data_IF_812252124387
#
_entry.id   IF_812252124387
#
_cell.length_a   1.000
_cell.length_b   1.000
_cell.length_c   1.000
_cell.angle_alpha   90.00
_cell.angle_beta   90.00
_cell.angle_gamma   90.00
#
_symmetry.space_group_name_H-M   'P 1'
#
loop_
_entity.id
_entity.type
_entity.pdbx_description
1 polymer ?
#
# COMPACT_ATOMS: atom_id res chain seq x y z
N UNK A 1 -35.49 -5.56 -32.51
CA UNK A 1 -34.00 -5.71 -31.18
C UNK A 1 -33.67 -6.28 -30.70
N UNK A 2 -33.05 -7.35 -30.57
CA UNK A 2 -32.64 -8.68 -30.39
C UNK A 2 -32.89 -8.71 -28.73
N UNK A 3 -33.27 -9.63 -27.72
CA UNK A 3 -33.30 -9.87 -26.65
C UNK A 3 -31.82 -10.33 -26.14
N UNK A 4 -31.06 -10.87 -27.48
CA UNK A 4 -30.10 -11.58 -27.22
C UNK A 4 -28.74 -10.16 -27.05
N UNK A 5 -29.01 -8.89 -27.49
CA UNK A 5 -28.19 -7.89 -27.78
C UNK A 5 -28.26 -7.50 -25.88
N UNK A 6 -29.43 -7.34 -25.61
CA UNK A 6 -29.96 -6.75 -23.90
C UNK A 6 -29.21 -7.69 -22.82
N UNK A 7 -29.05 -8.77 -22.82
CA UNK A 7 -28.16 -9.51 -22.08
C UNK A 7 -26.53 -9.57 -22.06
N UNK A 8 -26.54 -9.73 -23.47
CA UNK A 8 -24.82 -9.59 -23.53
C UNK A 8 -24.42 -7.64 -22.84
N UNK A 9 -25.91 -6.68 -22.95
CA UNK A 9 -24.69 -5.87 -22.71
C UNK A 9 -25.12 -5.52 -21.00
N UNK A 10 -26.30 -6.51 -20.20
CA UNK A 10 -25.84 -6.43 -18.63
C UNK A 10 -25.01 -7.62 -18.16
N UNK A 11 -24.57 -8.55 -18.84
CA UNK A 11 -23.52 -9.05 -18.62
C UNK A 11 -21.84 -8.47 -18.85
N UNK A 12 -21.59 -7.48 -19.85
CA UNK A 12 -20.88 -6.75 -19.69
C UNK A 12 -20.54 -5.74 -18.80
N UNK A 13 -21.82 -4.58 -18.46
CA UNK A 13 -21.77 -3.94 -17.30
C UNK A 13 -21.52 -4.58 -15.97
N UNK A 14 -21.79 -5.71 -15.74
CA UNK A 14 -21.87 -6.64 -14.40
C UNK A 14 -20.35 -6.55 -14.46
N UNK A 15 -19.39 -7.35 -15.41
CA UNK A 15 -18.43 -7.41 -15.52
C UNK A 15 -17.59 -6.85 -15.42
N UNK A 16 -17.63 -5.17 -15.64
CA UNK A 16 -16.91 -4.11 -15.54
C UNK A 16 -17.13 -3.49 -14.00
N UNK A 17 -18.21 -3.70 -13.71
CA UNK A 17 -18.82 -3.36 -11.86
C UNK A 17 -17.65 -4.04 -11.07
N UNK A 18 -17.70 -5.50 -11.12
CA UNK A 18 -17.10 -6.70 -10.60
C UNK A 18 -15.67 -6.02 -10.66
N UNK A 19 -14.78 -5.77 -11.88
CA UNK A 19 -13.61 -5.22 -11.95
C UNK A 19 -13.19 -4.01 -11.17
N UNK A 20 -14.09 -3.14 -11.76
CA UNK A 20 -13.36 -1.60 -10.52
C UNK A 20 -13.80 -1.94 -9.36
N UNK A 21 -14.39 -2.63 -8.34
CA UNK A 21 -14.66 -2.47 -7.39
C UNK A 21 -13.89 -3.89 -6.69
N UNK A 22 -13.10 -4.49 -7.34
CA UNK A 22 -11.62 -5.13 -6.78
C UNK A 22 -10.47 -4.42 -7.05
N UNK A 23 -10.70 -3.44 -7.61
CA UNK A 23 -9.21 -2.57 -7.83
C UNK A 23 -9.21 -1.64 -6.52
N UNK A 24 -10.62 -0.67 -6.49
CA UNK A 24 -10.83 -0.20 -5.00
C UNK A 24 -10.69 -0.99 -3.94
N UNK A 25 -11.36 -2.29 -3.73
CA UNK A 25 -10.98 -2.69 -2.57
C UNK A 25 -9.24 -2.92 -2.11
N UNK A 26 -8.51 -2.87 -3.30
CA UNK A 26 -6.90 -3.29 -3.43
C UNK A 26 -5.95 -2.48 -3.33
N UNK A 27 -6.78 -1.46 -3.23
CA UNK A 27 -6.10 0.46 -3.41
C UNK A 27 -6.89 0.86 -1.92
N UNK A 28 -7.07 0.45 -1.26
CA UNK A 28 -7.78 0.11 -0.04
C UNK A 28 -7.27 0.03 0.72
N UNK A 29 -6.65 -1.36 0.76
CA UNK A 29 -5.84 -2.40 1.78
C UNK A 29 -4.13 -1.71 1.84
N UNK A 30 -3.67 -1.67 0.50
CA UNK A 30 -1.86 -1.27 0.48
C UNK A 30 -1.71 -0.48 0.79
N UNK A 31 -3.46 1.02 0.23
CA UNK A 31 -2.96 2.70 1.04
C UNK A 31 -3.03 2.56 2.75
N UNK A 32 -3.67 1.25 3.21
CA UNK A 32 -4.02 1.56 4.91
C UNK A 32 -2.15 0.68 5.55
N UNK A 33 -2.29 -0.76 4.53
CA UNK A 33 -0.97 -1.12 5.16
C UNK A 33 0.03 0.07 5.21
N UNK A 34 0.11 0.58 3.91
CA UNK A 34 1.62 1.85 3.73
C UNK A 34 1.26 3.09 4.53
N UNK A 35 0.23 3.39 5.00
CA UNK A 35 -0.02 4.44 5.94
C UNK A 35 0.12 4.15 7.14
N UNK A 36 -0.40 2.81 7.71
CA UNK A 36 -0.53 2.56 9.44
C UNK A 36 1.15 2.13 9.27
N UNK A 37 1.97 1.47 8.52
CA UNK A 37 3.16 1.70 8.56
C UNK A 37 4.14 2.99 8.89
N UNK A 38 4.37 3.55 7.94
CA UNK A 38 4.94 5.00 7.40
C UNK A 38 4.30 5.95 8.76
N UNK A 39 3.27 6.01 9.12
CA UNK A 39 3.18 6.78 10.53
C UNK A 39 3.15 6.10 11.72
N UNK A 40 4.29 4.59 11.87
CA UNK A 40 4.58 3.85 13.41
C UNK A 40 5.66 4.48 12.84
N UNK A 41 6.63 4.44 12.14
CA UNK A 41 7.92 5.01 12.45
C UNK A 41 8.35 6.03 12.41
N UNK A 42 9.27 6.16 13.43
CA UNK A 42 9.37 8.10 13.76
C UNK A 42 10.20 8.30 13.39
N UNK A 43 11.34 7.52 12.57
CA UNK A 43 12.71 8.03 11.96
C UNK A 43 13.10 6.72 11.28
N UNK A 44 13.56 6.99 10.08
CA UNK A 44 13.71 6.33 8.40
C UNK A 44 14.97 7.25 8.21
N UNK A 45 15.27 8.11 8.63
CA UNK A 45 16.62 9.04 8.12
C UNK A 45 18.13 8.40 8.76
N UNK A 46 18.60 8.35 7.66
CA UNK A 46 20.12 7.37 8.05
C UNK A 46 19.87 6.09 8.04
N UNK A 47 18.97 5.06 8.08
CA UNK A 47 19.07 4.13 8.32
C UNK A 47 19.78 3.16 7.02
N UNK A 48 20.56 2.23 7.19
CA UNK A 48 20.48 1.68 6.27
C UNK A 48 19.96 0.47 6.38
N UNK A 49 19.94 -0.28 5.02
CA UNK A 49 18.73 -1.41 4.64
C UNK A 49 18.30 -2.50 5.30
N UNK A 50 19.37 -3.47 6.53
CA UNK A 50 18.37 -3.84 7.15
C UNK A 50 18.17 -3.22 8.39
N UNK A 51 18.57 -2.13 8.71
CA UNK A 51 17.94 -1.63 9.68
C UNK A 51 16.32 -0.51 9.23
N UNK A 52 16.34 -0.50 7.66
CA UNK A 52 15.19 -0.14 7.74
C UNK A 52 14.21 -1.42 7.58
N UNK A 53 14.51 -2.36 7.18
CA UNK A 53 13.72 -3.73 6.96
C UNK A 53 12.97 -4.00 8.61
N UNK A 54 14.25 -3.65 9.85
CA UNK A 54 13.62 -3.80 11.00
C UNK A 54 12.52 -3.33 11.77
N UNK A 55 12.66 -1.88 11.29
CA UNK A 55 11.86 -1.02 11.52
C UNK A 55 10.27 -1.26 11.09
N UNK A 56 10.19 -1.44 9.68
CA UNK A 56 9.24 -1.55 8.87
C UNK A 56 8.49 -2.58 9.36
N UNK A 57 9.34 -4.14 10.00
CA UNK A 57 8.68 -4.95 10.75
C UNK A 57 8.17 -5.13 12.21
N UNK A 58 8.79 -3.74 13.04
CA UNK A 58 8.50 -3.55 14.44
C UNK A 58 7.64 -2.71 14.32
N UNK A 59 7.07 -1.57 12.94
CA UNK A 59 5.83 -1.33 12.79
C UNK A 59 4.33 -1.90 12.91
N UNK A 60 4.97 -3.29 11.88
CA UNK A 60 3.26 -4.27 11.97
C UNK A 60 3.25 -4.72 13.01
N UNK A 61 3.91 -4.97 14.61
CA UNK A 61 3.51 -5.72 15.58
C UNK A 61 2.79 -4.88 16.24
N UNK A 62 2.83 -3.63 15.83
CA UNK A 62 1.19 -2.41 16.00
C UNK A 62 -0.01 -3.02 15.95
N UNK A 63 -0.20 -3.80 14.89
CA UNK A 63 -1.39 -4.52 14.16
C UNK A 63 -1.80 -5.60 15.47
N UNK A 64 -3.32 -5.25 16.51
CA UNK A 64 -3.41 -6.25 17.13
C UNK A 64 -4.35 -7.31 16.94
N UNK A 65 -4.45 -7.77 15.18
CA UNK A 65 -5.24 -8.78 14.52
C UNK A 65 -4.09 -9.33 13.75
N UNK A 66 -3.71 -10.40 14.21
CA UNK A 66 -2.47 -11.19 13.29
C UNK A 66 -2.62 -11.50 11.81
N UNK A 67 -3.39 -11.32 11.38
CA UNK A 67 -3.97 -11.54 9.77
C UNK A 67 -3.85 -9.83 9.11
N UNK A 68 -3.61 -9.43 9.48
CA UNK A 68 -2.91 -7.88 9.63
C UNK A 68 -1.92 -7.36 9.64
N UNK A 69 -1.46 -7.80 10.95
CA UNK A 69 0.32 -8.31 10.73
C UNK A 69 0.81 -8.80 9.94
N UNK A 70 0.37 -9.90 9.61
CA UNK A 70 0.66 -10.92 8.41
C UNK A 70 0.88 -10.15 6.93
N UNK A 71 -0.32 -9.68 6.56
CA UNK A 71 -0.19 -8.61 5.62
C UNK A 71 0.58 -7.46 5.23
N UNK A 72 0.79 -6.56 6.55
CA UNK A 72 1.67 -5.86 7.22
C UNK A 72 3.16 -6.24 6.39
N UNK A 73 3.74 -7.21 7.20
CA UNK A 73 5.06 -7.82 6.99
C UNK A 73 4.75 -8.16 5.40
N UNK A 74 4.62 -8.86 5.22
CA UNK A 74 4.11 -9.20 3.36
C UNK A 74 4.43 -8.08 2.48
N UNK A 75 3.66 -6.93 2.95
CA UNK A 75 3.89 -5.37 2.56
C UNK A 75 5.16 -4.82 2.70
N UNK A 76 5.49 -4.82 4.10
CA UNK A 76 6.89 -4.78 4.27
C UNK A 76 8.20 -5.17 3.26
N UNK A 77 8.08 -6.29 3.19
CA UNK A 77 9.36 -6.85 2.31
C UNK A 77 8.68 -6.52 0.98
N UNK A 78 7.83 -6.64 0.64
CA UNK A 78 7.51 -6.59 -1.00
C UNK A 78 7.88 -5.07 -1.66
N UNK A 79 7.76 -3.85 -0.83
CA UNK A 79 8.17 -2.71 -0.74
C UNK A 79 9.36 -1.85 -0.04
N UNK A 80 10.00 -2.75 0.78
CA UNK A 80 11.16 -2.37 1.29
C UNK A 80 12.41 -1.36 0.41
N UNK A 81 12.70 -2.07 -0.84
CA UNK A 81 13.75 -1.56 -1.47
C UNK A 81 13.08 -0.65 -2.56
N UNK A 82 11.61 0.20 -2.46
CA UNK A 82 11.29 0.93 -2.86
C UNK A 82 11.14 2.43 -2.44
N UNK A 83 10.82 1.58 -0.54
CA UNK A 83 10.64 2.77 0.43
C UNK A 83 12.05 3.02 0.51
N UNK A 84 13.08 2.31 0.81
CA UNK A 84 14.85 2.64 0.81
C UNK A 84 15.55 3.39 -0.47
N UNK A 85 14.63 3.44 -1.74
CA UNK A 85 15.11 4.26 -3.03
C UNK A 85 14.33 5.90 -2.84
N UNK A 86 13.21 6.08 -2.06
CA UNK A 86 12.34 6.94 -1.97
C UNK A 86 12.75 7.38 -0.90
N UNK A 87 13.33 7.33 0.01
CA UNK A 87 14.26 7.57 0.94
C UNK A 87 15.54 8.37 0.43
N UNK A 88 16.29 7.79 -0.24
CA UNK A 88 16.99 8.20 -0.73
C UNK A 88 17.12 9.67 -1.62
N UNK A 89 16.19 9.85 -2.19
CA UNK A 89 15.18 10.36 -3.17
C UNK A 89 14.68 11.71 -2.74
N UNK A 90 14.27 11.37 -1.33
CA UNK A 90 13.25 12.26 -0.79
C UNK A 90 13.55 12.74 0.26
N UNK A 91 15.06 13.35 0.77
CA UNK A 91 15.60 13.38 2.01
C UNK A 91 14.93 14.25 2.28
N UNK A 92 14.27 15.05 2.16
CA UNK A 92 13.71 16.57 2.61
C UNK A 92 12.35 15.71 3.43
N UNK A 93 11.47 15.07 2.79
CA UNK A 93 10.49 14.51 3.40
C UNK A 93 10.76 13.07 3.90
N UNK A 94 11.40 12.54 4.53
CA UNK A 94 12.20 11.97 5.69
C UNK A 94 12.00 12.22 6.68
N UNK A 95 11.75 13.53 7.41
CA UNK A 95 12.32 14.61 8.63
C UNK A 95 11.00 15.83 8.72
N UNK A 96 9.38 15.28 9.02
CA UNK A 96 9.59 14.23 9.04
C UNK A 96 8.68 13.20 7.92
N UNK A 97 8.36 11.94 8.30
CA UNK A 97 8.38 11.14 6.99
C UNK A 97 7.10 11.35 6.62
N UNK A 98 6.76 12.58 5.50
CA UNK A 98 5.61 12.35 4.43
C UNK A 98 4.81 11.34 4.12
N UNK A 99 4.31 10.51 4.99
CA UNK A 99 3.63 9.07 4.75
C UNK A 99 2.50 9.07 3.70
N UNK A 100 1.73 10.36 3.44
CA UNK A 100 0.76 10.05 2.10
C UNK A 100 1.71 10.46 0.91
N UNK A 101 2.83 10.98 0.97
CA UNK A 101 3.90 11.08 -0.30
C UNK A 101 4.21 10.11 -0.83
N UNK A 102 4.90 8.85 -0.10
CA UNK A 102 5.35 8.19 0.03
C UNK A 102 4.43 7.09 -0.44
N UNK A 103 3.39 6.82 0.59
CA UNK A 103 2.15 5.95 -0.28
C UNK A 103 1.77 6.23 -1.73
N UNK A 104 1.62 7.56 -1.90
CA UNK A 104 1.26 7.66 -3.25
C UNK A 104 1.81 7.47 -4.30
N UNK A 105 3.54 7.76 -4.34
CA UNK A 105 4.54 7.54 -5.43
C UNK A 105 4.80 6.06 -5.29
N UNK A 106 4.49 5.49 -4.11
CA UNK A 106 4.43 3.38 -3.96
C UNK A 106 3.14 3.37 -5.05
N UNK A 107 2.07 3.99 -5.51
CA UNK A 107 1.28 3.33 -5.97
C UNK A 107 0.35 2.75 -4.75
N UNK A 108 0.46 2.80 -3.58
CA UNK A 108 -0.08 2.36 -2.51
C UNK A 108 -1.85 2.72 -2.64
N UNK A 109 -1.42 4.42 -2.24
CA UNK A 109 -2.75 5.58 -2.19
C UNK A 109 -2.81 5.82 -3.77
N UNK A 110 -3.98 6.05 -3.81
CA UNK A 110 -4.25 7.30 -5.13
C UNK A 110 -3.78 8.54 -5.18
#
# INVERSE_FOLDING_TARGET
>A
MNTVLKTAVILAISFVALTQSRAVEKDTIECQLCTFMGSNIDKIEDLTFPELEAALIESCDKWNISSMQALCIAYAKSHLEDIYMWMATHPDDVKPINVALMCQQLGSCP
#
